data_IF_240910400250
#
_entry.id   IF_240910400250
#
_cell.length_a   1.000
_cell.length_b   1.000
_cell.length_c   1.000
_cell.angle_alpha   90.00
_cell.angle_beta   90.00
_cell.angle_gamma   90.00
#
_symmetry.space_group_name_H-M   'P 1'
#
loop_
_entity.id
_entity.type
_entity.pdbx_description
1 polymer ?
#
# COMPACT_ATOMS: atom_id res chain seq x y z
N UNK A 1 -22.28 15.94 -11.73
CA UNK A 1 -21.85 14.48 -11.12
C UNK A 1 -20.88 14.09 -12.03
N UNK A 2 -19.39 14.21 -11.81
CA UNK A 2 -18.15 13.84 -12.27
C UNK A 2 -18.21 12.26 -12.63
N UNK A 3 -18.00 11.76 -13.82
CA UNK A 3 -17.56 10.56 -14.39
C UNK A 3 -15.97 10.33 -14.55
N UNK A 4 -15.08 9.33 -13.66
CA UNK A 4 -13.44 9.15 -13.98
C UNK A 4 -14.14 7.86 -14.51
N UNK A 5 -13.13 7.41 -15.51
CA UNK A 5 -12.93 5.83 -15.71
C UNK A 5 -11.80 5.69 -15.16
N UNK A 6 -11.47 4.34 -14.09
CA UNK A 6 -10.43 4.11 -13.61
C UNK A 6 -8.92 3.14 -14.83
N UNK A 7 -8.33 3.89 -15.05
CA UNK A 7 -7.23 2.70 -15.57
C UNK A 7 -7.57 1.65 -15.59
N UNK A 8 -7.08 0.64 -16.48
CA UNK A 8 -7.14 -0.79 -16.47
C UNK A 8 -6.14 -1.74 -15.95
N UNK A 9 -4.86 -0.92 -15.85
CA UNK A 9 -3.46 -1.17 -14.92
C UNK A 9 -3.92 -1.39 -13.28
N UNK A 10 -3.24 -2.20 -12.87
CA UNK A 10 -3.87 -2.83 -11.22
C UNK A 10 -3.17 -1.41 -10.55
N UNK A 11 -2.19 -1.02 -10.71
CA UNK A 11 -1.12 0.20 -10.33
C UNK A 11 -1.95 1.44 -10.16
N UNK A 12 -2.10 2.13 -11.36
CA UNK A 12 -2.84 3.27 -12.44
C UNK A 12 -4.26 3.30 -12.04
N UNK A 13 -5.02 2.46 -11.12
CA UNK A 13 -6.26 2.01 -10.95
C UNK A 13 -6.14 2.32 -9.14
N UNK A 14 -5.23 1.57 -8.73
CA UNK A 14 -5.13 1.86 -7.52
C UNK A 14 -4.28 3.20 -6.90
N UNK A 15 -3.25 4.10 -7.94
CA UNK A 15 -3.03 5.53 -7.54
C UNK A 15 -4.43 5.57 -8.11
N UNK A 16 -5.11 6.27 -9.11
CA UNK A 16 -6.28 6.98 -8.93
C UNK A 16 -7.26 6.65 -8.06
N UNK A 17 -7.78 5.53 -7.60
CA UNK A 17 -8.46 5.22 -6.19
C UNK A 17 -8.46 5.66 -4.95
N UNK A 18 -6.64 5.78 -5.02
CA UNK A 18 -6.58 6.63 -3.49
C UNK A 18 -6.33 8.22 -3.35
N UNK A 19 -6.08 8.99 -4.89
CA UNK A 19 -6.06 10.26 -4.96
C UNK A 19 -7.79 10.67 -4.91
N UNK A 20 -8.87 9.50 -5.18
CA UNK A 20 -10.10 9.87 -5.01
C UNK A 20 -10.55 9.56 -3.86
N UNK A 21 -10.27 8.58 -2.75
CA UNK A 21 -10.71 7.93 -1.46
C UNK A 21 -10.63 9.75 -0.71
N UNK A 22 -8.50 10.07 -1.12
CA UNK A 22 -8.38 11.54 -0.32
C UNK A 22 -8.88 12.77 -0.47
N UNK A 23 -10.26 12.85 -1.99
CA UNK A 23 -10.74 13.77 -2.41
C UNK A 23 -11.87 13.88 -1.36
N UNK A 24 -12.53 12.40 -1.78
CA UNK A 24 -14.06 11.99 -0.73
C UNK A 24 -14.09 12.62 0.31
N UNK A 25 -12.40 11.83 1.63
CA UNK A 25 -12.45 12.44 2.68
C UNK A 25 -12.31 14.08 3.08
N UNK A 26 -11.48 14.69 1.70
CA UNK A 26 -10.93 16.15 2.33
C UNK A 26 -12.80 17.25 1.51
N UNK A 27 -13.46 16.68 0.69
CA UNK A 27 -13.96 17.12 0.45
C UNK A 27 -15.62 17.31 0.72
N UNK A 28 -16.01 16.39 1.61
CA UNK A 28 -17.13 15.47 2.12
C UNK A 28 -17.76 14.93 1.04
N UNK A 29 -17.31 14.47 -0.15
CA UNK A 29 -17.46 13.78 -1.17
C UNK A 29 -18.55 12.03 -1.03
N UNK A 30 -19.50 12.18 -1.81
CA UNK A 30 -19.52 10.28 -1.94
C UNK A 30 -18.50 9.98 -3.43
N UNK A 31 -18.18 8.61 -3.10
CA UNK A 31 -17.86 8.19 -4.28
C UNK A 31 -19.10 6.54 -4.68
N UNK A 32 -19.24 6.57 -6.05
CA UNK A 32 -20.42 5.55 -6.14
C UNK A 32 -19.35 4.66 -7.33
N UNK A 33 -18.55 3.81 -7.13
CA UNK A 33 -17.88 2.40 -8.34
C UNK A 33 -18.75 1.95 -8.75
N UNK A 34 -18.89 1.83 -10.29
CA UNK A 34 -19.59 1.27 -11.04
C UNK A 34 -18.73 0.42 -12.23
N UNK A 35 -19.51 -0.88 -12.28
CA UNK A 35 -18.72 -1.35 -13.44
C UNK A 35 -19.15 -1.45 -14.81
N UNK A 36 -19.01 -0.90 -15.63
CA UNK A 36 -19.80 -0.96 -17.09
C UNK A 36 -19.59 -2.31 -18.01
N UNK A 37 -20.42 -2.11 -18.97
CA UNK A 37 -20.86 -3.46 -19.75
C UNK A 37 -19.61 -3.65 -20.47
N UNK A 38 -18.64 -2.60 -20.61
CA UNK A 38 -17.47 -2.84 -21.18
C UNK A 38 -16.47 -3.45 -20.52
N UNK A 39 -16.88 -3.98 -19.29
CA UNK A 39 -15.74 -4.32 -18.27
C UNK A 39 -15.22 -3.55 -17.47
N UNK A 40 -14.39 -1.96 -17.56
CA UNK A 40 -14.07 -1.40 -17.26
C UNK A 40 -14.47 -0.48 -15.59
N UNK A 41 -14.33 -0.29 -14.52
CA UNK A 41 -14.57 0.66 -13.63
C UNK A 41 -14.54 1.83 -13.79
N UNK A 42 -15.67 2.64 -13.42
CA UNK A 42 -16.12 4.09 -13.45
C UNK A 42 -16.31 4.46 -12.36
N UNK A 43 -16.35 5.70 -11.72
CA UNK A 43 -16.00 6.28 -10.31
C UNK A 43 -17.25 7.47 -10.74
N UNK A 44 -18.28 7.65 -10.07
CA UNK A 44 -18.73 8.70 -10.02
C UNK A 44 -18.73 9.64 -8.70
N UNK A 45 -18.54 10.51 -8.56
CA UNK A 45 -18.46 11.62 -7.70
C UNK A 45 -19.26 12.36 -7.69
N UNK A 46 -19.93 12.87 -6.60
CA UNK A 46 -21.08 14.18 -6.15
C UNK A 46 -20.06 15.33 -6.57
N UNK A 47 -19.13 15.66 -7.29
CA UNK A 47 -19.14 17.19 -7.82
C UNK A 47 -19.67 17.43 -9.24
N UNK A 48 -19.24 18.83 -9.60
CA UNK A 48 -19.11 19.24 -10.68
C UNK A 48 -17.67 18.81 -11.42
N UNK A 49 -17.78 18.80 -12.99
CA UNK A 49 -15.99 18.71 -13.46
C UNK A 49 -15.67 19.25 -13.08
N UNK A 50 -15.31 20.73 -12.90
CA UNK A 50 -14.58 22.06 -12.66
C UNK A 50 -14.08 22.23 -11.17
N UNK A 51 -14.83 21.60 -10.45
CA UNK A 51 -14.67 21.53 -8.91
C UNK A 51 -13.69 20.24 -8.50
N UNK A 52 -14.12 19.31 -9.19
CA UNK A 52 -13.59 18.41 -9.11
C UNK A 52 -12.00 18.34 -9.85
N UNK A 53 -11.58 18.88 -10.41
CA UNK A 53 -10.37 19.45 -11.24
C UNK A 53 -9.71 20.05 -9.82
N UNK A 54 -10.28 21.47 -9.25
CA UNK A 54 -9.40 21.89 -8.16
C UNK A 54 -9.69 21.28 -7.12
N UNK A 55 -10.52 20.39 -6.52
CA UNK A 55 -10.15 18.96 -5.79
C UNK A 55 -9.22 18.35 -5.77
N UNK A 56 -8.71 17.75 -7.18
CA UNK A 56 -7.51 17.01 -7.45
C UNK A 56 -6.34 17.66 -7.24
N UNK A 57 -6.24 19.13 -7.58
CA UNK A 57 -5.12 19.81 -7.54
C UNK A 57 -5.03 20.65 -6.24
N UNK A 58 -5.88 20.55 -5.35
CA UNK A 58 -5.75 20.73 -3.94
C UNK A 58 -5.48 20.04 -2.77
N UNK A 59 -6.29 18.43 -3.70
CA UNK A 59 -5.66 17.09 -2.72
C UNK A 59 -3.72 17.18 -3.37
N UNK A 60 -3.60 17.11 -3.83
CA UNK A 60 -2.06 16.83 -4.98
C UNK A 60 -0.83 17.77 -3.84
N UNK A 61 -1.55 19.06 -3.86
CA UNK A 61 -0.75 19.92 -2.89
C UNK A 61 -1.01 19.78 -1.23
N UNK A 62 -1.50 18.70 -0.92
CA UNK A 62 -1.43 18.52 0.62
C UNK A 62 -0.21 17.70 0.84
N UNK A 63 0.41 18.07 2.58
CA UNK A 63 1.11 17.87 3.27
C UNK A 63 1.26 16.15 2.89
N UNK A 64 0.39 15.22 3.04
CA UNK A 64 0.10 14.29 3.14
C UNK A 64 0.35 13.37 1.62
N UNK A 65 0.20 13.77 0.69
CA UNK A 65 0.55 13.28 -0.73
C UNK A 65 1.96 14.05 -1.01
N UNK A 66 2.66 14.73 -0.47
CA UNK A 66 3.86 14.91 -0.94
C UNK A 66 4.48 14.09 -1.03
N UNK A 67 5.93 14.23 -1.92
CA UNK A 67 6.37 12.80 -2.08
C UNK A 67 7.94 13.25 -0.72
N UNK A 68 7.61 13.95 0.09
CA UNK A 68 8.92 14.09 0.93
C UNK A 68 8.91 12.87 2.02
N UNK A 69 10.48 13.09 1.94
CA UNK A 69 10.72 11.36 3.29
C UNK A 69 11.35 10.44 2.46
N UNK A 70 10.66 10.16 1.09
CA UNK A 70 11.37 8.87 0.62
C UNK A 70 12.97 8.97 0.32
N UNK A 71 14.21 8.50 0.97
CA UNK A 71 15.50 8.96 0.47
C UNK A 71 15.57 7.40 -0.98
N UNK A 72 16.39 8.46 -2.09
CA UNK A 72 16.79 7.45 -3.07
C UNK A 72 16.20 8.25 -4.32
N UNK A 73 15.82 7.37 -5.51
CA UNK A 73 15.81 7.48 -7.20
C UNK A 73 14.63 8.11 -6.62
N UNK A 74 14.28 9.24 -8.02
CA UNK A 74 12.83 9.78 -8.11
C UNK A 74 12.23 8.00 -8.74
N UNK A 75 10.86 7.84 -8.61
CA UNK A 75 9.93 6.74 -9.12
C UNK A 75 10.48 6.38 -10.36
N UNK A 76 10.80 5.43 -10.69
CA UNK A 76 10.98 4.66 -11.76
C UNK A 76 11.29 5.51 -12.87
N UNK A 77 12.46 6.37 -12.31
CA UNK A 77 13.09 6.84 -13.70
C UNK A 77 14.62 6.23 -14.05
N UNK A 78 15.07 5.27 -14.49
CA UNK A 78 16.01 4.71 -14.97
C UNK A 78 16.75 5.07 -15.77
N UNK A 79 17.48 5.58 -16.67
CA UNK A 79 18.11 5.97 -18.12
C UNK A 79 16.91 7.02 -18.76
N UNK A 80 17.42 7.54 -19.75
CA UNK A 80 17.19 8.43 -20.88
C UNK A 80 17.19 7.63 -22.30
N UNK A 81 16.88 6.66 -22.47
CA UNK A 81 16.93 5.27 -23.73
C UNK A 81 15.95 5.70 -23.98
N UNK A 82 15.86 5.52 -25.45
CA UNK A 82 14.32 5.12 -25.87
C UNK A 82 13.56 3.64 -25.27
N UNK A 83 12.22 4.25 -24.76
CA UNK A 83 11.61 3.16 -23.90
C UNK A 83 11.66 2.99 -22.59
N UNK A 84 12.26 3.86 -21.76
CA UNK A 84 12.54 4.42 -20.74
C UNK A 84 11.30 4.99 -19.99
N UNK A 85 11.35 5.01 -18.56
CA UNK A 85 10.43 6.14 -18.00
C UNK A 85 10.75 7.37 -17.67
N UNK A 86 11.85 7.60 -18.01
CA UNK A 86 12.87 8.89 -17.93
C UNK A 86 12.96 9.56 -19.41
N UNK A 87 12.77 8.65 -20.24
CA UNK A 87 12.78 9.39 -21.86
C UNK A 87 11.26 9.84 -21.75
N UNK A 88 10.48 9.12 -21.19
CA UNK A 88 8.87 9.25 -21.30
C UNK A 88 8.61 10.56 -20.62
N UNK A 89 9.08 10.61 -19.33
CA UNK A 89 8.84 12.16 -18.65
C UNK A 89 9.75 13.11 -19.41
N UNK A 90 11.42 12.81 -19.09
CA UNK A 90 11.63 13.90 -19.96
C UNK A 90 11.10 14.78 -21.36
N UNK A 91 10.22 13.68 -22.23
CA UNK A 91 9.10 14.55 -23.17
C UNK A 91 8.45 14.84 -22.74
N UNK A 92 7.85 14.37 -21.86
CA UNK A 92 6.54 15.26 -20.88
C UNK A 92 7.00 16.38 -20.42
N UNK A 93 7.73 16.76 -19.18
CA UNK A 93 8.64 17.91 -19.08
C UNK A 93 8.84 18.87 -20.31
N UNK A 94 9.23 18.51 -21.02
CA UNK A 94 9.78 19.53 -22.33
C UNK A 94 8.25 20.18 -22.73
N UNK A 95 7.54 18.81 -22.99
CA UNK A 95 6.29 19.78 -23.60
C UNK A 95 5.23 20.55 -22.59
N UNK A 96 5.59 19.83 -21.65
CA UNK A 96 5.07 21.27 -20.19
C UNK A 96 6.16 22.70 -20.05
N UNK A 97 7.08 22.61 -21.10
CA UNK A 97 7.69 24.31 -20.62
C UNK A 97 8.81 23.78 -20.05
N UNK A 98 9.45 22.68 -19.54
CA UNK A 98 10.74 22.37 -19.06
C UNK A 98 11.96 21.88 -19.85
N UNK A 99 12.63 23.03 -20.79
CA UNK A 99 13.75 22.58 -21.14
C UNK A 99 14.56 21.51 -21.25
N UNK A 100 15.18 21.58 -19.97
CA UNK A 100 16.20 20.89 -19.22
C UNK A 100 15.92 20.46 -18.14
N UNK A 101 15.03 18.82 -18.36
CA UNK A 101 15.05 18.51 -16.98
C UNK A 101 15.89 17.49 -16.34
N UNK A 102 15.88 17.48 -14.91
CA UNK A 102 16.91 16.85 -14.04
C UNK A 102 16.59 16.20 -13.74
N UNK A 103 16.49 14.57 -14.00
CA UNK A 103 15.54 13.24 -13.52
C UNK A 103 16.59 12.93 -11.78
N UNK A 104 17.66 13.72 -11.35
CA UNK A 104 18.42 13.67 -10.24
C UNK A 104 16.90 13.27 -9.10
N UNK A 105 17.44 12.67 -8.32
CA UNK A 105 16.42 11.98 -6.64
C UNK A 105 16.17 12.89 -5.99
N UNK A 106 17.49 14.27 -5.67
CA UNK A 106 16.91 15.69 -5.32
C UNK A 106 16.08 16.64 -5.88
N UNK A 107 15.99 16.47 -7.32
CA UNK A 107 14.96 17.30 -7.93
C UNK A 107 13.48 16.73 -7.93
N UNK A 108 13.35 15.69 -7.32
CA UNK A 108 11.66 15.09 -7.16
C UNK A 108 10.81 16.22 -6.71
N UNK A 109 11.02 17.04 -5.85
CA UNK A 109 9.93 18.27 -5.08
C UNK A 109 9.68 19.24 -6.37
N UNK A 110 10.98 19.12 -6.93
CA UNK A 110 10.77 20.43 -7.97
C UNK A 110 10.29 20.28 -9.55
N UNK A 111 10.50 18.40 -9.71
CA UNK A 111 9.53 17.64 -10.76
C UNK A 111 7.98 17.61 -10.58
N UNK A 112 7.48 17.34 -9.20
CA UNK A 112 6.26 17.14 -8.81
C UNK A 112 5.81 18.32 -9.01
N UNK A 113 6.04 20.14 -8.77
CA UNK A 113 5.93 20.77 -8.44
C UNK A 113 5.84 21.70 -9.57
N UNK A 114 6.32 21.15 -10.75
CA UNK A 114 6.00 21.01 -11.97
C UNK A 114 5.24 21.12 -12.73
N UNK A 115 4.92 19.37 -12.71
CA UNK A 115 3.81 18.88 -13.22
C UNK A 115 2.35 19.55 -12.65
N UNK A 116 2.28 19.41 -11.57
CA UNK A 116 1.48 20.25 -10.52
C UNK A 116 0.74 21.70 -11.13
N UNK A 117 1.86 22.56 -11.28
CA UNK A 117 1.50 23.66 -11.89
C UNK A 117 1.02 23.31 -13.70
N UNK A 118 1.95 22.59 -14.57
CA UNK A 118 1.04 22.54 -15.30
C UNK A 118 -0.12 21.58 -15.56
N UNK A 119 -0.70 20.83 -14.18
CA UNK A 119 -2.13 20.64 -13.94
C UNK A 119 -3.45 21.53 -13.89
N UNK A 120 -2.73 22.58 -13.00
CA UNK A 120 -3.19 23.88 -12.42
C UNK A 120 -4.10 24.58 -13.81
N UNK A 121 -2.91 24.70 -15.06
CA UNK A 121 -3.42 25.41 -16.32
C UNK A 121 -3.90 24.79 -16.87
N UNK A 122 -3.96 22.84 -17.26
CA UNK A 122 -5.16 22.59 -17.56
C UNK A 122 -5.77 21.87 -17.40
N UNK A 123 -5.92 22.20 -15.66
CA UNK A 123 -7.38 21.78 -15.12
C UNK A 123 -8.83 21.21 -15.56
N UNK A 124 -9.34 22.49 -16.42
CA UNK A 124 -10.31 22.45 -17.13
C UNK A 124 -10.28 20.79 -18.39
N UNK A 125 -9.23 20.70 -19.15
CA UNK A 125 -9.16 19.65 -19.86
C UNK A 125 -8.84 18.18 -18.89
N UNK A 126 -7.69 18.09 -18.00
CA UNK A 126 -8.08 17.33 -17.00
C UNK A 126 -9.73 16.10 -16.81
N UNK A 127 -10.45 16.90 -16.25
CA UNK A 127 -11.53 16.42 -16.02
C UNK A 127 -12.84 15.77 -16.64
N UNK A 128 -12.53 16.89 -18.06
CA UNK A 128 -12.94 16.59 -19.51
C UNK A 128 -12.41 15.02 -20.06
N UNK A 129 -11.23 15.26 -19.82
CA UNK A 129 -10.48 13.99 -20.28
C UNK A 129 -10.15 12.46 -19.19
N UNK A 130 -10.59 13.28 -18.03
CA UNK A 130 -10.71 11.77 -16.77
C UNK A 130 -12.02 10.70 -17.27
N UNK A 131 -12.97 10.97 -17.92
CA UNK A 131 -14.35 10.55 -18.19
C UNK A 131 -14.18 9.63 -19.25
N UNK A 132 -13.09 9.85 -20.11
CA UNK A 132 -13.13 9.30 -21.55
C UNK A 132 -11.94 7.70 -21.93
N UNK A 133 -12.25 6.84 -21.58
CA UNK A 133 -11.29 5.45 -22.17
C UNK A 133 -11.83 5.34 -23.38
N UNK A 134 -11.24 4.55 -24.06
CA UNK A 134 -11.08 4.19 -25.54
C UNK A 134 -10.33 2.90 -25.36
N UNK A 135 -11.04 1.76 -26.05
CA UNK A 135 -10.34 0.91 -26.29
C UNK A 135 -10.39 0.09 -28.01
N UNK A 136 -9.54 0.21 -28.60
CA UNK A 136 -9.86 0.12 -30.26
C UNK A 136 -8.55 -1.37 -30.37
N UNK A 137 -8.90 -2.55 -30.95
CA UNK A 137 -8.27 -3.72 -31.58
C UNK A 137 -7.73 -3.52 -33.27
N UNK A 138 -6.47 -3.45 -32.94
CA UNK A 138 -5.39 -2.68 -34.42
C UNK A 138 -4.28 -3.83 -34.55
N UNK A 139 -4.25 -4.69 -35.78
CA UNK A 139 -3.10 -5.55 -35.90
C UNK A 139 -2.10 -6.15 -34.97
N UNK A 140 -3.18 -7.09 -34.19
CA UNK A 140 -2.94 -7.67 -33.01
C UNK A 140 -2.42 -6.81 -31.92
N UNK A 141 -2.36 -5.64 -31.65
CA UNK A 141 -2.39 -4.69 -30.60
C UNK A 141 -3.45 -4.26 -29.74
N UNK A 142 -3.64 -4.21 -28.75
CA UNK A 142 -4.57 -3.83 -28.08
C UNK A 142 -4.70 -2.51 -27.53
N UNK A 143 -4.91 -1.29 -28.08
CA UNK A 143 -4.60 -0.27 -27.88
C UNK A 143 -5.92 0.45 -26.84
N UNK A 144 -5.23 1.31 -25.75
CA UNK A 144 -5.72 1.43 -24.30
C UNK A 144 -5.71 3.42 -24.42
N UNK A 145 -6.70 4.01 -24.72
CA UNK A 145 -6.75 5.38 -24.25
C UNK A 145 -7.16 6.05 -23.19
N UNK A 146 -6.61 6.69 -22.66
CA UNK A 146 -7.41 7.48 -21.44
C UNK A 146 -6.84 8.80 -21.64
N UNK A 147 -8.57 9.78 -22.67
CA UNK A 147 -8.52 11.33 -22.62
C UNK A 147 -7.82 11.50 -23.64
N UNK A 148 -7.28 10.47 -24.07
CA UNK A 148 -6.35 10.49 -25.87
C UNK A 148 -5.25 9.34 -26.17
N UNK A 149 -4.40 9.87 -27.41
CA UNK A 149 -3.43 8.97 -27.17
C UNK A 149 -1.82 9.83 -27.88
N UNK A 150 -1.88 10.95 -26.97
CA UNK A 150 -1.26 12.25 -27.31
C UNK A 150 0.46 11.33 -26.43
N UNK A 151 0.21 10.69 -25.48
CA UNK A 151 1.82 10.43 -24.68
C UNK A 151 1.39 8.94 -24.32
N UNK A 152 3.01 8.51 -24.07
CA UNK A 152 2.40 6.87 -23.58
C UNK A 152 2.28 7.01 -22.33
N UNK A 153 1.57 6.47 -21.48
CA UNK A 153 1.64 6.39 -19.82
C UNK A 153 3.13 5.75 -19.42
N UNK A 154 2.76 6.46 -18.17
CA UNK A 154 4.49 5.35 -17.61
C UNK A 154 4.77 4.22 -17.59
N UNK A 155 5.93 3.68 -18.13
CA UNK A 155 6.42 2.60 -18.58
C UNK A 155 6.30 1.75 -17.01
N UNK A 156 6.24 1.47 -16.44
CA UNK A 156 5.53 1.05 -15.02
C UNK A 156 3.98 0.84 -15.34
N UNK A 157 3.29 1.80 -15.43
CA UNK A 157 1.95 1.48 -15.61
C UNK A 157 1.54 0.40 -17.16
N UNK A 158 2.16 0.91 -17.78
CA UNK A 158 2.48 -0.30 -19.23
C UNK A 158 3.26 -1.10 -18.93
N UNK A 159 3.91 -1.92 -17.97
CA UNK A 159 4.66 -3.26 -17.62
C UNK A 159 3.42 -3.65 -17.34
N UNK A 160 2.65 -3.56 -16.26
CA UNK A 160 1.60 -4.31 -15.93
C UNK A 160 0.28 -4.83 -16.64
N UNK A 161 0.32 -3.96 -17.46
CA UNK A 161 -0.04 -4.27 -18.81
C UNK A 161 0.33 -5.08 -19.89
N UNK A 162 1.85 -5.66 -19.56
CA UNK A 162 1.91 -6.76 -20.13
C UNK A 162 1.27 -8.33 -19.81
N UNK A 163 0.97 -8.75 -20.97
CA UNK A 163 0.12 -10.52 -20.67
C UNK A 163 0.94 -11.16 -20.27
N UNK A 164 0.89 -11.98 -19.07
CA UNK A 164 0.75 -13.48 -19.36
C UNK A 164 -0.36 -13.97 -19.99
N UNK A 165 -0.49 -14.76 -20.82
CA UNK A 165 -1.34 -15.08 -21.47
C UNK A 165 -2.24 -16.10 -20.86
N UNK A 166 -3.60 -14.99 -20.59
CA UNK A 166 -4.49 -16.00 -19.70
C UNK A 166 -5.95 -15.15 -19.20
N UNK A 167 -5.76 -14.06 -18.61
CA UNK A 167 -6.91 -13.21 -17.83
C UNK A 167 -6.69 -11.62 -17.78
N UNK A 168 -7.56 -11.21 -19.04
CA UNK A 168 -8.21 -10.05 -18.65
C UNK A 168 -9.38 -9.58 -17.73
N UNK A 169 -9.38 -8.89 -16.37
CA UNK A 169 -10.01 -8.98 -15.63
C UNK A 169 -11.40 -7.80 -16.43
N UNK A 170 -12.07 -8.15 -17.67
CA UNK A 170 -13.20 -7.75 -18.32
C UNK A 170 -13.27 -7.10 -19.57
N UNK A 171 -12.42 -7.13 -20.26
CA UNK A 171 -12.15 -7.20 -21.82
C UNK A 171 -12.43 -8.75 -22.56
N UNK A 172 -13.79 -9.01 -22.65
CA UNK A 172 -14.15 -10.31 -23.68
C UNK A 172 -14.09 -9.97 -25.31
N UNK A 173 -13.84 -10.88 -25.96
CA UNK A 173 -13.63 -10.71 -27.50
C UNK A 173 -14.99 -11.18 -27.55
N UNK A 174 -16.30 -10.47 -27.34
CA UNK A 174 -17.70 -10.77 -28.11
C UNK A 174 -17.81 -11.49 -28.90
N UNK A 175 -16.93 -11.63 -29.70
CA UNK A 175 -17.46 -12.13 -31.24
C UNK A 175 -17.17 -13.43 -31.68
N UNK A 176 -16.10 -14.03 -30.79
CA UNK A 176 -14.87 -15.35 -31.07
C UNK A 176 -15.14 -16.04 -29.72
N UNK A 177 -15.80 -17.45 -29.74
CA UNK A 177 -15.60 -18.45 -28.12
C UNK A 177 -13.85 -19.08 -29.06
N UNK A 178 -12.99 -17.90 -29.22
CA UNK A 178 -11.02 -18.46 -29.26
C UNK A 178 -10.24 -17.81 -28.69
N UNK A 179 -9.43 -18.25 -27.85
CA UNK A 179 -8.13 -17.45 -27.35
C UNK A 179 -7.72 -16.80 -28.11
N UNK A 180 -7.80 -15.16 -27.65
CA UNK A 180 -7.54 -13.77 -28.22
C UNK A 180 -6.17 -14.31 -28.92
N UNK A 181 -5.46 -13.89 -30.17
CA UNK A 181 -4.34 -14.28 -30.29
C UNK A 181 -3.34 -12.78 -30.29
N UNK A 182 -3.92 -11.90 -28.84
CA UNK A 182 -3.03 -10.45 -28.88
C UNK A 182 -1.71 -10.78 -28.30
N UNK A 183 -0.88 -10.07 -29.62
CA UNK A 183 0.38 -10.10 -28.65
C UNK A 183 1.18 -8.77 -28.27
N UNK A 184 0.33 -7.59 -27.70
CA UNK A 184 0.93 -5.85 -27.45
C UNK A 184 -0.33 -5.09 -26.99
N UNK A 185 0.20 -4.57 -25.91
CA UNK A 185 -1.06 -3.54 -25.28
C UNK A 185 -0.29 -2.26 -25.99
N UNK A 186 -0.67 -1.29 -26.55
CA UNK A 186 -0.08 -0.15 -26.96
C UNK A 186 -1.43 0.78 -25.24
N UNK A 187 -0.59 1.54 -24.76
CA UNK A 187 -1.28 2.19 -23.43
C UNK A 187 -0.91 3.31 -23.56
N UNK A 188 -1.87 4.33 -23.75
CA UNK A 188 -1.68 6.27 -24.47
C UNK A 188 -2.33 6.59 -23.47
N UNK A 189 -2.17 8.06 -22.73
CA UNK A 189 -3.00 8.86 -22.15
C UNK A 189 -2.76 10.06 -22.86
N UNK A 190 -3.91 11.10 -22.75
CA UNK A 190 -3.62 12.44 -23.02
C UNK A 190 -2.40 13.24 -22.01
N UNK A 191 -2.37 14.10 -22.19
CA UNK A 191 -1.19 15.34 -21.51
C UNK A 191 -1.69 15.44 -20.31
N UNK A 192 -2.73 15.90 -19.74
CA UNK A 192 -2.76 15.98 -18.13
C UNK A 192 -2.80 14.66 -17.88
N UNK A 193 -3.36 13.92 -17.95
CA UNK A 193 -3.27 12.49 -17.71
C UNK A 193 -2.73 12.21 -17.54
N UNK A 194 -1.78 12.25 -18.55
CA UNK A 194 -0.12 11.69 -18.22
C UNK A 194 0.62 12.33 -17.01
N UNK A 195 0.45 13.68 -17.21
CA UNK A 195 1.26 14.30 -15.54
C UNK A 195 0.53 14.14 -14.74
N UNK A 196 -0.83 13.58 -14.15
CA UNK A 196 -1.70 13.02 -13.13
C UNK A 196 -0.97 11.86 -12.55
N UNK A 197 -0.64 10.95 -14.19
CA UNK A 197 0.06 9.61 -13.48
C UNK A 197 1.40 9.40 -12.75
N UNK A 198 2.75 10.86 -13.41
CA UNK A 198 3.29 10.74 -12.93
C UNK A 198 3.39 11.44 -11.32
N UNK A 199 2.55 12.45 -11.22
CA UNK A 199 2.31 12.97 -10.17
C UNK A 199 2.11 11.70 -8.57
N UNK A 200 1.31 11.17 -8.87
CA UNK A 200 0.52 10.24 -8.22
C UNK A 200 1.94 9.10 -8.12
N UNK A 201 2.60 8.46 -9.18
CA UNK A 201 3.61 8.23 -9.06
C UNK A 201 4.46 8.38 -8.25
N UNK A 202 4.95 9.73 -8.30
CA UNK A 202 5.76 10.28 -7.07
C UNK A 202 4.92 10.67 -5.77
N UNK A 203 3.99 10.71 -5.54
CA UNK A 203 2.93 10.98 -4.66
C UNK A 203 3.32 9.41 -3.63
N UNK A 204 2.27 8.49 -4.09
CA UNK A 204 2.28 7.80 -3.69
C UNK A 204 3.55 6.32 -3.55
N UNK A 205 4.13 6.88 -3.76
CA UNK A 205 5.51 5.87 -3.51
C UNK A 205 5.89 5.89 -1.88
N UNK A 206 5.79 4.38 -1.30
CA UNK A 206 6.22 4.37 0.05
C UNK A 206 7.47 4.24 0.50
N UNK A 207 8.49 3.18 -0.42
CA UNK A 207 9.27 2.30 -0.39
C UNK A 207 10.34 3.08 -1.36
N UNK A 208 11.62 2.51 -1.75
CA UNK A 208 12.99 2.41 -2.29
C UNK A 208 14.09 1.52 -1.72
N UNK A 209 14.65 0.57 -2.78
CA UNK A 209 15.91 0.29 -2.52
C UNK A 209 16.59 -0.04 -3.84
N UNK A 210 17.79 0.21 -3.76
CA UNK A 210 18.92 0.69 -5.16
C UNK A 210 19.68 -0.57 -4.95
N UNK A 211 20.14 -1.37 -6.07
CA UNK A 211 20.96 -2.37 -6.18
C UNK A 211 21.29 -3.22 -7.70
N UNK A 212 21.12 -4.19 -7.87
CA UNK A 212 21.39 -5.19 -9.17
C UNK A 212 19.70 -5.21 -9.79
N UNK A 213 18.80 -5.49 -9.33
CA UNK A 213 17.62 -4.56 -9.32
C UNK A 213 17.00 -3.80 -8.60
N UNK A 214 16.36 -2.69 -9.61
CA UNK A 214 15.56 -1.61 -8.09
C UNK A 214 14.66 -1.71 -7.60
N UNK A 215 13.87 -1.33 -6.46
CA UNK A 215 13.06 -2.01 -5.99
C UNK A 215 12.02 -0.65 -5.34
N UNK A 216 10.95 -1.03 -5.87
CA UNK A 216 9.69 0.30 -5.80
C UNK A 216 8.39 -0.18 -4.52
N UNK A 217 7.99 0.42 -3.85
CA UNK A 217 6.64 0.24 -3.36
C UNK A 217 6.01 1.70 -3.16
N UNK A 218 4.80 0.56 -3.33
CA UNK A 218 3.56 1.73 -3.28
C UNK A 218 2.90 0.93 -2.35
N UNK A 219 2.01 1.80 -1.57
CA UNK A 219 1.14 1.63 -0.57
C UNK A 219 -0.02 2.27 -1.52
N UNK A 220 -1.00 1.82 -2.02
CA UNK A 220 -2.70 2.09 -2.28
C UNK A 220 -3.45 1.91 -1.96
N UNK A 221 -4.83 2.28 -2.19
CA UNK A 221 -6.47 1.88 -2.07
C UNK A 221 -6.80 1.30 -3.61
N UNK A 222 -7.49 0.53 -3.06
CA UNK A 222 -8.58 -0.02 -4.56
C UNK A 222 -10.00 0.00 -4.75
N UNK A 223 -10.17 0.62 -5.08
CA UNK A 223 -12.33 0.42 -4.79
C UNK A 223 -12.66 -0.16 -5.45
N UNK A 224 -13.71 -1.26 -5.05
CA UNK A 224 -14.31 -2.00 -5.52
C UNK A 224 -15.69 -1.46 -6.05
N UNK A 225 -16.76 -1.87 -7.00
CA UNK A 225 -17.94 -2.12 -6.91
C UNK A 225 -18.94 -1.36 -6.17
N UNK A 226 -19.66 -0.35 -5.93
CA UNK A 226 -20.22 0.10 -4.95
C UNK A 226 -20.00 1.86 -4.04
N UNK A 227 -20.94 2.11 -3.08
CA UNK A 227 -20.98 3.04 -2.71
C UNK A 227 -20.05 3.32 -1.27
N UNK A 228 -19.00 4.54 -1.21
CA UNK A 228 -18.35 5.44 -0.23
C UNK A 228 -18.55 6.67 0.32
N UNK A 229 -19.25 6.84 1.49
CA UNK A 229 -19.81 7.71 1.85
C UNK A 229 -18.33 8.88 2.29
N UNK A 230 -18.89 10.07 2.58
CA UNK A 230 -17.45 10.82 3.40
C UNK A 230 -17.20 10.78 4.32
N UNK A 231 -17.81 10.18 5.43
CA UNK A 231 -17.68 9.35 6.55
C UNK A 231 -16.66 8.35 7.08
N UNK A 232 -17.15 7.29 5.45
CA UNK A 232 -16.56 6.19 5.07
C UNK A 232 -15.28 6.63 4.98
N UNK A 233 -14.94 7.23 3.51
CA UNK A 233 -13.72 7.95 2.82
C UNK A 233 -12.97 8.16 3.98
N UNK A 234 -13.32 9.36 5.01
CA UNK A 234 -12.54 9.95 6.07
C UNK A 234 -12.18 8.85 6.70
N UNK A 235 -12.55 7.61 7.44
CA UNK A 235 -12.05 6.66 7.94
C UNK A 235 -10.74 6.04 7.12
N UNK A 236 -11.51 5.30 5.84
CA UNK A 236 -10.31 4.78 5.19
C UNK A 236 -9.06 5.43 4.72
N UNK A 237 -9.33 7.11 4.21
CA UNK A 237 -7.93 8.25 4.33
C UNK A 237 -7.09 8.20 5.45
N UNK A 238 -7.62 8.44 6.64
CA UNK A 238 -7.04 8.07 8.32
C UNK A 238 -6.20 7.17 8.59
N UNK A 239 -7.06 5.86 7.75
CA UNK A 239 -6.06 4.37 7.91
C UNK A 239 -4.88 4.08 7.38
N UNK A 240 -5.16 4.84 6.05
CA UNK A 240 -4.15 5.00 4.66
C UNK A 240 -2.90 6.05 5.17
N UNK A 241 -3.25 6.90 5.87
CA UNK A 241 -2.47 7.69 5.87
C UNK A 241 -1.14 7.34 7.08
N UNK A 242 -1.98 6.72 8.13
CA UNK A 242 -0.82 6.54 9.09
C UNK A 242 -0.29 5.01 8.81
N UNK A 243 -1.00 4.00 7.69
CA UNK A 243 -0.01 3.06 7.05
C UNK A 243 0.79 3.48 6.41
N UNK A 244 0.90 4.54 5.31
CA UNK A 244 1.96 5.17 4.93
C UNK A 244 3.11 5.75 5.75
N UNK A 245 2.70 6.34 6.89
CA UNK A 245 3.42 6.70 8.05
C UNK A 245 4.42 5.70 8.28
N UNK A 246 3.69 4.64 8.82
CA UNK A 246 4.44 3.40 9.11
C UNK A 246 5.54 2.77 8.47
N UNK A 247 4.99 2.74 6.94
CA UNK A 247 5.95 1.75 6.04
C UNK A 247 7.02 2.76 5.80
N UNK A 248 6.82 4.04 5.66
CA UNK A 248 7.76 5.32 5.22
C UNK A 248 8.79 4.92 6.31
N UNK A 249 8.56 4.78 7.85
CA UNK A 249 9.39 5.13 8.91
C UNK A 249 10.21 4.14 8.67
N UNK A 250 9.48 2.82 8.89
CA UNK A 250 10.11 0.96 8.74
C UNK A 250 11.19 0.83 7.45
N UNK A 251 10.81 1.52 6.48
CA UNK A 251 11.37 1.16 5.30
C UNK A 251 11.31 0.31 4.61
N UNK A 252 11.45 0.23 3.32
CA UNK A 252 11.19 -0.68 1.88
C UNK A 252 11.96 -1.85 2.07
N UNK A 253 13.58 -1.55 2.53
CA UNK A 253 15.00 -2.83 3.20
C UNK A 253 13.91 -3.75 3.92
N UNK A 254 13.37 -3.11 4.90
CA UNK A 254 12.62 -4.26 6.18
C UNK A 254 11.73 -5.26 5.56
N UNK A 255 10.88 -4.75 4.30
CA UNK A 255 9.48 -5.26 4.17
C UNK A 255 9.50 -5.81 2.66
N UNK A 256 10.37 -5.51 1.71
CA UNK A 256 10.93 -5.80 0.87
C UNK A 256 11.57 -7.44 0.62
N UNK A 257 11.75 -8.18 1.93
CA UNK A 257 12.20 -9.42 1.86
C UNK A 257 11.35 -10.91 2.19
N UNK A 258 9.82 -10.27 3.17
CA UNK A 258 9.13 -11.09 3.54
C UNK A 258 7.67 -10.45 3.21
N UNK A 259 6.67 -10.99 2.12
CA UNK A 259 5.46 -10.55 1.65
C UNK A 259 4.96 -10.91 2.76
N UNK A 260 4.55 -11.71 3.56
CA UNK A 260 3.92 -12.21 4.85
C UNK A 260 4.28 -11.68 6.12
N UNK A 261 5.07 -11.29 5.75
CA UNK A 261 5.72 -10.40 7.53
C UNK A 261 5.30 -8.52 7.37
N UNK A 262 4.85 -8.13 5.49
CA UNK A 262 4.38 -6.86 5.17
C UNK A 262 2.83 -7.63 6.08
N UNK A 263 2.60 -8.20 4.94
CA UNK A 263 0.90 -8.41 5.24
C UNK A 263 0.39 -8.39 6.64
N UNK A 264 0.86 -9.05 7.61
CA UNK A 264 0.85 -9.72 8.80
C UNK A 264 0.71 -8.31 9.86
N UNK A 265 1.99 -6.96 9.92
CA UNK A 265 2.01 -6.02 10.36
C UNK A 265 1.27 -4.78 10.18
N UNK A 266 1.15 -5.21 9.02
CA UNK A 266 -0.12 -3.84 8.16
C UNK A 266 -1.24 -3.88 8.27
N UNK A 267 -1.66 -5.67 8.88
CA UNK A 267 -3.17 -6.23 9.23
C UNK A 267 -3.36 -5.45 10.26
N UNK A 268 -2.07 -6.24 11.55
CA UNK A 268 -2.13 -5.76 12.95
C UNK A 268 -2.33 -4.29 12.88
N UNK A 269 -1.32 -2.86 12.47
CA UNK A 269 -1.47 -1.81 12.68
C UNK A 269 -2.93 -1.39 11.84
N UNK A 270 -3.60 -1.63 11.31
CA UNK A 270 -4.90 -1.09 10.49
C UNK A 270 -5.90 -2.04 11.72
N UNK A 271 -5.73 -2.62 12.32
CA UNK A 271 -6.82 -3.29 13.39
C UNK A 271 -6.59 -2.51 14.54
N UNK A 272 -5.36 -1.96 15.05
CA UNK A 272 -5.19 -1.35 16.03
C UNK A 272 -5.63 0.33 15.25
N UNK A 273 -5.58 0.75 14.52
CA UNK A 273 -6.12 1.91 13.61
C UNK A 273 -7.30 2.51 13.42
N UNK A 274 -8.32 1.08 13.55
CA UNK A 274 -9.22 0.54 12.83
C UNK A 274 -10.72 1.18 14.40
N UNK A 275 -10.01 -0.03 15.41
CA UNK A 275 -10.41 0.43 16.95
C UNK A 275 -10.40 1.50 17.23
N UNK A 276 -9.44 2.67 17.14
CA UNK A 276 -9.26 3.76 17.37
C UNK A 276 -10.13 4.72 16.81
N UNK A 277 -10.00 4.77 15.34
CA UNK A 277 -10.98 5.47 14.47
C UNK A 277 -12.44 5.45 14.56
N UNK A 278 -12.67 4.21 14.63
CA UNK A 278 -14.19 3.42 14.71
C UNK A 278 -14.79 4.42 16.01
N UNK A 279 -14.26 4.54 16.67
CA UNK A 279 -15.17 4.77 17.91
C UNK A 279 -15.51 6.17 17.72
N UNK A 280 -14.39 6.50 17.27
CA UNK A 280 -13.89 8.61 17.01
C UNK A 280 -14.70 9.20 15.82
N UNK A 281 -15.48 8.26 14.67
CA UNK A 281 -15.51 8.70 13.50
C UNK A 281 -16.95 8.39 13.87
N UNK A 282 -17.67 7.01 14.16
CA UNK A 282 -19.04 6.46 14.65
C UNK A 282 -19.30 6.03 13.12
N UNK A 283 -18.57 5.74 12.30
CA UNK A 283 -18.47 5.08 10.45
C UNK A 283 -19.13 4.05 10.52
N UNK A 284 -19.70 3.53 9.58
CA UNK A 284 -20.05 2.28 8.94
C UNK A 284 -18.92 1.66 8.27
N UNK A 285 -18.52 0.54 8.19
CA UNK A 285 -17.41 -0.25 7.74
C UNK A 285 -17.37 -0.26 5.72
N UNK A 286 -16.90 0.52 5.41
CA UNK A 286 -16.62 -0.10 3.79
C UNK A 286 -16.71 -1.31 3.35
N UNK A 287 -17.11 -2.18 3.03
CA UNK A 287 -16.59 -3.52 2.23
C UNK A 287 -16.58 -3.05 1.12
N UNK A 288 -16.47 -2.45 0.00
CA UNK A 288 -15.96 -2.14 -1.11
C UNK A 288 -14.67 -1.82 -1.49
N UNK A 289 -13.49 -1.85 -0.36
CA UNK A 289 -12.39 -1.14 -0.15
C UNK A 289 -11.00 -1.79 -0.08
N UNK A 290 -10.14 -2.41 -0.57
CA UNK A 290 -8.90 -2.87 -0.26
C UNK A 290 -8.00 -1.84 -0.01
N UNK A 291 -6.89 -2.36 0.74
CA UNK A 291 -5.30 -1.49 1.00
C UNK A 291 -4.60 -2.56 0.12
N UNK A 292 -3.41 -2.01 -0.56
CA UNK A 292 -2.66 -2.73 -1.66
C UNK A 292 -1.24 -2.09 -1.34
N UNK A 293 0.13 -3.38 -0.99
CA UNK A 293 1.21 -3.21 -1.06
C UNK A 293 1.80 -3.93 -2.25
N UNK A 294 2.20 -2.89 -3.46
CA UNK A 294 2.05 -2.99 -4.91
C UNK A 294 3.79 -3.15 -4.88
N UNK A 295 4.59 -4.12 -4.97
CA UNK A 295 6.11 -3.54 -5.10
C UNK A 295 6.68 -4.38 -6.87
N UNK A 296 7.37 -3.35 -7.12
CA UNK A 296 7.61 -3.53 -8.27
C UNK A 296 9.55 -3.92 -8.26
N UNK A 297 9.94 -4.40 -9.10
CA UNK A 297 11.43 -4.46 -9.77
C UNK A 297 11.58 -3.75 -10.97
N UNK A 298 12.95 -2.86 -11.19
CA UNK A 298 12.91 -1.86 -12.27
C UNK A 298 14.86 -2.98 -12.72
N UNK A 299 14.73 -2.82 -14.31
CA UNK A 299 15.77 -3.31 -14.74
C UNK A 299 16.35 -1.83 -15.17
N UNK A 300 15.51 -1.02 -15.30
CA UNK A 300 15.50 0.76 -15.95
C UNK A 300 14.80 0.39 -17.26
N UNK A 301 14.72 -0.54 -18.13
CA UNK A 301 13.84 -0.29 -19.65
C UNK A 301 12.13 -0.99 -19.12
N UNK A 302 12.82 -2.36 -18.06
CA UNK A 302 11.26 -2.63 -18.17
C UNK A 302 11.17 -3.10 -16.26
N UNK A 303 9.72 -3.12 -16.02
CA UNK A 303 9.30 -3.02 -14.80
C UNK A 303 8.69 -4.58 -14.78
N UNK A 304 8.95 -5.36 -13.23
CA UNK A 304 8.15 -6.84 -13.09
C UNK A 304 7.43 -6.34 -11.74
N UNK A 305 6.27 -6.67 -11.87
CA UNK A 305 5.38 -7.00 -10.46
C UNK A 305 6.60 -8.38 -9.85
N UNK A 306 6.86 -7.67 -8.50
CA UNK A 306 7.70 -8.80 -7.77
C UNK A 306 6.17 -9.53 -6.79
N UNK A 307 5.34 -8.86 -6.31
CA UNK A 307 4.36 -8.96 -5.58
C UNK A 307 3.50 -7.86 -5.52
N UNK A 308 1.93 -8.34 -5.32
CA UNK A 308 1.16 -7.16 -4.53
C UNK A 308 0.20 -7.96 -3.98
N UNK A 309 0.17 -7.78 -2.45
CA UNK A 309 -0.16 -8.45 -1.26
C UNK A 309 -1.41 -7.25 -1.22
N UNK A 310 -2.98 -7.63 -0.94
CA UNK A 310 -4.24 -6.96 -1.03
C UNK A 310 -5.13 -7.36 0.71
N UNK A 311 -5.71 -6.83 1.16
CA UNK A 311 -6.51 -7.17 2.36
C UNK A 311 -7.68 -5.87 1.94
N UNK A 312 -8.50 -6.80 2.52
CA UNK A 312 -10.47 -5.94 2.31
C UNK A 312 -10.64 -5.53 3.86
N UNK A 313 -11.41 -4.59 3.86
CA UNK A 313 -12.32 -3.88 5.08
C UNK A 313 -12.68 -5.06 5.88
N UNK A 314 -13.58 -5.39 5.18
CA UNK A 314 -14.52 -6.72 5.18
C UNK A 314 -13.40 -8.16 6.27
N UNK A 315 -12.40 -8.21 5.79
CA UNK A 315 -11.30 -9.24 5.90
C UNK A 315 -10.92 -8.64 7.77
N UNK A 316 -9.92 -6.91 7.48
CA UNK A 316 -10.14 -6.60 8.43
C UNK A 316 -10.66 -6.65 9.54
N UNK A 317 -12.45 -6.19 9.48
CA UNK A 317 -13.17 -5.82 10.27
C UNK A 317 -13.49 -7.61 10.97
N UNK A 318 -13.79 -8.65 10.18
CA UNK A 318 -13.85 -9.70 10.86
C UNK A 318 -13.10 -10.71 11.63
N UNK A 319 -11.73 -10.07 11.42
CA UNK A 319 -10.13 -10.27 12.07
C UNK A 319 -10.64 -9.37 13.26
N UNK A 320 -10.93 -8.11 12.92
CA UNK A 320 -10.82 -7.12 14.23
C UNK A 320 -11.95 -7.99 15.51
N UNK A 321 -13.09 -8.35 14.91
CA UNK A 321 -13.73 -9.17 15.89
C UNK A 321 -13.22 -10.27 16.61
N UNK A 322 -12.71 -11.21 15.59
CA UNK A 322 -12.06 -12.22 16.35
C UNK A 322 -10.86 -11.88 17.24
N UNK A 323 -9.91 -11.11 16.86
CA UNK A 323 -9.36 -10.44 18.02
C UNK A 323 -9.33 -9.85 19.14
N UNK A 324 -10.68 -9.02 19.10
CA UNK A 324 -11.27 -8.19 20.43
C UNK A 324 -11.91 -9.71 21.48
N UNK A 325 -12.87 -10.79 20.51
CA UNK A 325 -13.81 -11.61 21.09
C UNK A 325 -12.25 -12.62 21.86
N UNK A 326 -11.24 -12.68 21.15
CA UNK A 326 -10.27 -13.42 21.96
C UNK A 326 -9.66 -12.75 23.05
N UNK A 327 -9.19 -11.31 22.66
CA UNK A 327 -8.70 -10.62 24.10
C UNK A 327 -9.39 -10.50 24.84
N UNK A 328 -11.20 -9.99 25.21
CA UNK A 328 -11.76 -9.95 26.30
C UNK A 328 -11.93 -11.54 26.90
N UNK A 329 -11.79 -12.54 26.26
CA UNK A 329 -11.72 -13.89 26.67
C UNK A 329 -10.53 -13.70 27.98
N UNK A 330 -9.03 -13.66 27.18
CA UNK A 330 -7.77 -13.25 28.04
C UNK A 330 -8.00 -12.49 28.52
N UNK A 331 -9.09 -11.29 29.06
CA UNK A 331 -8.89 -10.18 29.86
C UNK A 331 -7.73 -9.57 29.63
N UNK A 332 -7.43 -8.82 28.34
CA UNK A 332 -6.28 -8.01 28.03
C UNK A 332 -6.73 -7.38 27.07
N UNK A 333 -6.04 -5.89 27.23
CA UNK A 333 -5.92 -4.74 26.22
C UNK A 333 -5.75 -5.29 24.03
N UNK A 334 -6.65 -5.44 24.25
CA UNK A 334 -6.62 -5.48 22.38
C UNK A 334 -5.46 -4.66 21.69
N UNK A 335 -5.30 -3.72 22.39
CA UNK A 335 -4.51 -2.65 21.13
C UNK A 335 -2.78 -2.87 22.00
N UNK A 336 -2.92 -3.51 23.32
CA UNK A 336 -1.39 -3.56 23.56
C UNK A 336 -1.00 -4.69 23.08
N UNK A 337 -1.99 -5.62 23.02
CA UNK A 337 -1.21 -7.26 22.35
C UNK A 337 -1.48 -7.05 20.87
N UNK A 338 -1.82 -6.33 19.79
CA UNK A 338 -1.39 -5.97 18.81
C UNK A 338 -0.47 -5.15 18.69
N UNK A 339 -0.20 -4.58 19.33
CA UNK A 339 1.19 -3.58 19.30
C UNK A 339 2.21 -4.65 19.56
N UNK A 340 2.50 -5.37 20.70
CA UNK A 340 3.22 -6.67 20.96
C UNK A 340 3.45 -7.54 19.79
N UNK A 341 2.29 -8.20 19.07
CA UNK A 341 2.37 -9.28 17.84
C UNK A 341 3.35 -8.29 16.52
N UNK A 342 2.78 -7.27 16.23
CA UNK A 342 3.36 -6.03 15.26
C UNK A 342 4.86 -5.92 15.08
N UNK A 343 5.78 -5.74 16.51
CA UNK A 343 6.82 -5.20 16.87
C UNK A 343 7.52 -6.65 17.31
N UNK A 344 6.87 -7.83 17.33
CA UNK A 344 7.78 -9.29 17.08
C UNK A 344 7.69 -9.50 15.97
N UNK A 345 6.88 -9.41 15.03
CA UNK A 345 6.98 -9.63 13.32
C UNK A 345 8.21 -8.70 12.57
N UNK A 346 7.99 -7.72 13.11
CA UNK A 346 9.34 -6.60 12.64
C UNK A 346 10.23 -6.99 12.86
N UNK A 347 10.27 -6.99 14.22
CA UNK A 347 11.73 -7.42 15.04
C UNK A 347 12.18 -8.83 14.75
N UNK A 348 11.78 -9.95 14.65
CA UNK A 348 12.07 -11.28 14.58
C UNK A 348 12.12 -11.18 12.21
N UNK A 349 11.47 -10.30 11.65
CA UNK A 349 11.52 -10.48 9.98
C UNK A 349 13.14 -9.73 9.90
N UNK A 350 13.60 -8.86 10.87
CA UNK A 350 14.41 -7.95 10.31
C UNK A 350 16.24 -9.23 11.44
N UNK A 351 15.63 -9.87 12.31
CA UNK A 351 16.67 -10.55 12.33
C UNK A 351 16.72 -11.87 11.37
N UNK A 352 15.91 -12.31 10.93
CA UNK A 352 15.84 -13.70 10.26
C UNK A 352 15.95 -12.94 8.60
N UNK A 353 16.49 -11.82 8.43
CA UNK A 353 16.91 -11.02 7.01
C UNK A 353 18.50 -10.83 7.32
N UNK A 354 19.02 -10.82 8.36
CA UNK A 354 20.52 -10.25 8.84
C UNK A 354 21.33 -11.54 9.22
N UNK A 355 20.35 -12.56 9.79
CA UNK A 355 21.22 -13.45 9.80
C UNK A 355 20.91 -15.15 9.43
N UNK A 356 21.13 -15.16 8.67
CA UNK A 356 20.94 -16.51 7.97
C UNK A 356 20.88 -18.08 8.98
N UNK A 357 20.51 -18.17 9.99
CA UNK A 357 20.73 -18.87 11.21
C UNK A 357 19.92 -19.84 11.20
N UNK A 358 19.60 -20.78 11.67
CA UNK A 358 18.47 -21.85 11.80
C UNK A 358 17.54 -21.20 12.78
N UNK A 359 18.34 -20.76 13.98
CA UNK A 359 17.62 -19.97 15.13
C UNK A 359 16.66 -18.63 14.86
N UNK A 360 17.39 -18.09 13.76
CA UNK A 360 16.39 -16.78 13.52
C UNK A 360 15.81 -17.32 12.85
N UNK A 361 15.69 -18.37 12.02
CA UNK A 361 14.23 -19.05 10.87
C UNK A 361 13.65 -18.91 11.57
N UNK A 362 13.42 -19.67 12.65
CA UNK A 362 12.80 -21.04 13.96
C UNK A 362 11.94 -19.44 14.77
N UNK A 363 12.74 -18.79 14.51
CA UNK A 363 12.24 -17.42 15.54
C UNK A 363 11.14 -17.00 14.97
N UNK A 364 11.39 -16.57 13.50
CA UNK A 364 10.61 -16.12 12.28
C UNK A 364 9.54 -16.47 11.84
N UNK A 365 9.17 -17.99 12.06
CA UNK A 365 8.16 -18.84 11.99
C UNK A 365 7.49 -19.05 12.87
N UNK A 366 7.90 -19.33 14.00
CA UNK A 366 7.44 -19.16 15.38
C UNK A 366 6.48 -17.62 15.50
N UNK A 367 7.00 -16.89 15.29
CA UNK A 367 6.33 -15.33 15.74
C UNK A 367 4.79 -15.51 14.58
N UNK A 368 5.44 -15.80 13.32
CA UNK A 368 4.51 -15.83 12.54
C UNK A 368 3.07 -16.52 12.32
N UNK A 369 3.71 -18.03 13.00
CA UNK A 369 2.59 -18.76 13.62
C UNK A 369 1.66 -17.89 14.92
N UNK A 370 2.55 -17.76 15.91
CA UNK A 370 1.73 -16.68 16.32
C UNK A 370 1.16 -15.80 16.47
N UNK A 371 1.27 -14.97 15.27
CA UNK A 371 0.50 -14.39 15.09
C UNK A 371 -0.62 -14.40 14.45
N UNK A 372 -0.72 -15.29 13.33
CA UNK A 372 -1.78 -16.02 12.66
C UNK A 372 -2.64 -16.73 13.97
N UNK A 373 -2.31 -17.34 14.94
CA UNK A 373 -2.94 -17.93 15.56
C UNK A 373 -4.23 -17.20 16.48
N UNK A 374 -3.58 -15.73 17.06
CA UNK A 374 -4.07 -14.68 17.47
C UNK A 374 -4.86 -14.23 16.64
N UNK A 375 -4.68 -13.91 15.27
CA UNK A 375 -5.39 -12.98 14.27
C UNK A 375 -6.92 -14.07 14.35
N UNK A 376 -6.71 -15.66 13.86
CA UNK A 376 -7.56 -16.56 13.85
C UNK A 376 -8.60 -16.87 15.37
N UNK A 377 -8.09 -16.52 16.31
CA UNK A 377 -8.81 -17.42 17.19
C UNK A 377 -8.18 -18.62 17.45
N UNK A 378 -6.94 -19.04 17.47
CA UNK A 378 -6.77 -20.50 17.77
C UNK A 378 -6.06 -20.68 18.67
N UNK A 379 -6.82 -21.08 20.16
CA UNK A 379 -5.72 -20.51 21.92
C UNK A 379 -4.74 -21.85 21.46
N UNK A 380 -5.08 -23.20 21.09
CA UNK A 380 -4.33 -24.38 21.61
C UNK A 380 -3.01 -23.88 20.50
N UNK A 381 -2.57 -23.51 18.75
CA UNK A 381 -2.00 -23.32 18.33
C UNK A 381 -1.37 -22.10 19.28
N UNK A 382 -1.51 -21.26 19.31
CA UNK A 382 -1.45 -20.08 20.24
C UNK A 382 -0.46 -20.14 21.38
N UNK A 383 -1.03 -21.19 22.45
CA UNK A 383 -0.32 -21.55 23.14
C UNK A 383 1.51 -22.72 22.87
N UNK A 384 1.09 -23.54 21.78
CA UNK A 384 1.80 -24.32 21.76
C UNK A 384 3.11 -23.16 21.06
N UNK A 385 2.51 -22.07 20.00
CA UNK A 385 4.10 -21.25 19.43
C UNK A 385 4.66 -20.50 20.10
N UNK A 386 3.67 -19.85 21.60
CA UNK A 386 4.27 -19.16 22.74
C UNK A 386 4.94 -19.63 23.10
N UNK A 387 4.68 -21.08 23.70
CA UNK A 387 5.83 -21.91 24.80
C UNK A 387 7.27 -22.49 23.69
N UNK A 388 6.67 -22.80 22.45
CA UNK A 388 8.09 -23.01 21.48
C UNK A 388 9.18 -21.81 21.86
N UNK A 389 8.55 -19.98 21.21
CA UNK A 389 9.27 -19.34 21.09
C UNK A 389 10.27 -19.14 22.59
N UNK A 390 9.39 -19.08 23.69
CA UNK A 390 9.80 -19.10 24.82
C UNK A 390 11.02 -20.21 24.95
N UNK A 391 10.74 -21.62 24.92
CA UNK A 391 12.09 -21.99 24.41
C UNK A 391 12.94 -21.83 24.09
N UNK A 392 12.84 -21.32 22.67
CA UNK A 392 13.97 -20.72 21.80
C UNK A 392 14.86 -19.64 22.51
N UNK A 393 13.79 -19.09 22.86
CA UNK A 393 14.75 -17.50 23.54
C UNK A 393 15.29 -17.47 25.06
N UNK A 394 14.87 -18.28 25.93
CA UNK A 394 15.36 -19.15 26.99
C UNK A 394 16.84 -19.67 26.73
N UNK A 395 17.74 -20.61 25.40
CA UNK A 395 18.57 -21.05 24.90
C UNK A 395 19.25 -19.27 25.15
N UNK A 396 20.44 -19.44 26.01
CA UNK A 396 21.14 -18.37 26.21
C UNK A 396 22.41 -18.83 25.15
N UNK A 397 22.68 -19.97 24.74
CA UNK A 397 23.34 -20.61 23.65
C UNK A 397 23.11 -19.52 22.25
N UNK A 398 22.16 -18.96 21.46
CA UNK A 398 21.82 -18.98 20.72
C UNK A 398 21.32 -17.28 20.18
N UNK A 399 21.96 -16.34 21.35
CA UNK A 399 22.30 -15.01 21.44
C UNK A 399 20.82 -14.28 20.95
N UNK A 400 19.93 -14.76 20.18
CA UNK A 400 18.99 -14.53 19.40
C UNK A 400 18.15 -13.76 20.54
N UNK A 401 17.53 -13.56 21.93
CA UNK A 401 17.32 -12.77 22.87
C UNK A 401 17.77 -11.47 22.86
N UNK A 402 19.13 -11.04 22.99
CA UNK A 402 20.08 -9.85 22.32
C UNK A 402 19.67 -9.15 21.61
N UNK A 403 18.91 -10.03 19.96
CA UNK A 403 19.15 -10.03 19.26
C UNK A 403 17.52 -9.27 18.92
N UNK A 404 17.00 -9.86 18.96
CA UNK A 404 15.54 -9.22 19.32
C UNK A 404 15.21 -8.53 19.78
N UNK A 405 15.80 -8.06 21.63
CA UNK A 405 15.66 -6.33 22.03
C UNK A 405 16.43 -6.14 21.09
N UNK A 406 17.56 -5.73 20.61
CA UNK A 406 18.45 -5.18 19.69
C UNK A 406 17.32 -4.12 18.61
N UNK A 407 16.70 -5.52 18.02
CA UNK A 407 16.10 -5.26 16.52
C UNK A 407 14.70 -4.36 17.12
N UNK A 408 14.03 -5.04 18.27
CA UNK A 408 12.78 -4.17 18.94
C UNK A 408 13.41 -2.44 19.23
N UNK A 409 14.62 -2.23 19.38
CA UNK A 409 15.45 -0.73 20.33
C UNK A 409 15.44 -0.16 18.72
N UNK A 410 15.84 -0.87 18.01
CA UNK A 410 16.08 -0.12 16.54
C UNK A 410 15.10 0.21 15.93
N UNK A 411 13.67 -0.81 15.98
CA UNK A 411 12.53 -0.44 15.52
C UNK A 411 11.86 0.50 16.47
N UNK A 412 11.91 0.88 17.46
CA UNK A 412 11.44 1.49 18.40
C UNK A 412 11.84 2.91 17.52
N UNK A 413 12.92 3.32 17.17
CA UNK A 413 13.79 4.11 17.05
C UNK A 413 13.39 4.78 15.99
N UNK A 414 12.89 4.03 14.80
CA UNK A 414 12.21 4.47 13.39
C UNK A 414 11.54 4.89 13.17
N UNK A 415 10.49 4.57 14.10
CA UNK A 415 8.82 4.69 14.78
C UNK A 415 9.21 6.02 15.40
N UNK A 416 10.22 6.90 15.79
CA UNK A 416 10.36 8.20 16.38
C UNK A 416 9.76 7.88 18.24
N UNK A 417 10.26 6.41 18.72
CA UNK A 417 9.85 6.17 20.13
C UNK A 417 10.79 5.06 20.61
N UNK A 418 10.87 4.90 22.45
CA UNK A 418 11.86 4.42 22.56
C UNK A 418 11.70 3.09 22.95
N UNK A 419 12.67 1.73 23.30
CA UNK A 419 12.20 0.46 23.47
C UNK A 419 11.49 0.56 24.99
N UNK A 420 11.43 2.11 25.82
CA UNK A 420 11.07 1.77 27.23
C UNK A 420 9.94 1.67 27.00
N UNK A 421 9.70 3.10 25.99
CA UNK A 421 7.82 3.51 25.97
C UNK A 421 7.27 2.27 25.28
N UNK A 422 7.68 1.74 24.12
CA UNK A 422 7.31 0.56 23.60
C UNK A 422 7.12 -0.70 24.18
N UNK A 423 8.04 -0.90 25.64
CA UNK A 423 8.14 -2.09 26.67
C UNK A 423 6.98 -1.17 27.98
N UNK A 424 6.88 -0.30 28.24
CA UNK A 424 5.71 0.10 29.23
C UNK A 424 4.46 0.09 28.52
N UNK A 425 4.46 0.41 27.12
CA UNK A 425 3.21 0.01 26.39
C UNK A 425 2.89 -1.24 26.43
N UNK A 426 3.68 -2.56 26.39
CA UNK A 426 3.83 -3.89 26.72
C UNK A 426 3.84 -4.36 27.92
N UNK A 427 3.58 -3.67 28.74
CA UNK A 427 3.24 -4.64 30.11
C UNK A 427 1.61 -4.51 30.53
N UNK A 428 1.82 -5.88 30.11
CA UNK A 428 0.21 -6.99 30.48
C UNK A 428 0.09 -6.97 31.75
N UNK A 429 -0.47 -5.97 32.50
CA UNK A 429 -1.36 -6.12 33.27
C UNK A 429 -2.59 -7.00 33.35
N UNK A 430 -2.82 -8.27 33.93
CA UNK A 430 -3.81 -8.63 34.13
C UNK A 430 -5.16 -8.24 35.00
N UNK A 431 -6.29 -8.43 34.86
CA UNK A 431 -7.48 -8.01 36.14
C UNK A 431 -6.96 -9.20 36.93
N UNK A 432 -7.14 -8.88 38.23
CA UNK A 432 -6.62 -10.33 39.10
C UNK A 432 -7.01 -11.88 38.85
N UNK A 433 -8.15 -12.11 37.70
CA UNK A 433 -9.01 -12.93 37.77
C UNK A 433 -8.55 -13.82 36.61
N UNK A 434 -7.20 -13.32 35.80
CA UNK A 434 -7.15 -13.84 33.97
C UNK A 434 -5.78 -15.43 33.93
N UNK A 435 -6.07 -16.06 34.99
CA UNK A 435 -5.55 -16.91 35.39
C UNK A 435 -5.06 -18.13 34.03
N UNK A 436 -5.26 -17.73 33.09
CA UNK A 436 -4.97 -19.02 31.84
C UNK A 436 -3.45 -19.08 31.79
N UNK A 437 -3.12 -20.33 31.21
CA UNK A 437 -1.80 -21.02 30.86
C UNK A 437 -1.51 -19.86 29.86
N UNK A 438 -2.11 -19.39 29.19
CA UNK A 438 -1.83 -18.79 27.91
C UNK A 438 -1.16 -17.14 28.27
N UNK A 439 -1.87 -16.45 29.24
CA UNK A 439 -1.73 -15.47 29.67
C UNK A 439 -0.11 -15.65 30.35
N UNK A 440 0.07 -16.55 31.15
CA UNK A 440 1.02 -16.72 31.42
C UNK A 440 2.53 -16.78 31.20
N UNK A 441 2.06 -17.42 29.84
CA UNK A 441 3.35 -17.71 28.87
C UNK A 441 3.63 -16.25 28.13
N UNK A 442 2.21 -15.57 27.90
CA UNK A 442 2.55 -14.55 27.01
C UNK A 442 3.06 -13.25 28.19
N UNK A 443 2.45 -13.04 29.25
CA UNK A 443 3.47 -12.82 30.19
C UNK A 443 5.21 -12.84 30.36
N UNK A 444 4.81 -14.60 30.05
CA UNK A 444 6.64 -14.92 30.38
C UNK A 444 7.49 -14.37 29.60
N UNK A 445 6.68 -14.47 28.28
CA UNK A 445 7.48 -13.84 26.81
C UNK A 445 7.68 -12.81 26.75
N UNK A 446 6.77 -11.60 27.53
CA UNK A 446 7.02 -10.27 27.44
C UNK A 446 8.40 -10.06 28.55
N UNK A 447 8.03 -10.84 29.93
CA UNK A 447 9.14 -10.04 30.80
C UNK A 447 10.52 -11.04 30.41
N UNK A 448 10.39 -12.66 29.56
CA UNK A 448 11.86 -12.47 28.88
C UNK A 448 12.53 -11.61 27.95
N UNK A 449 11.41 -11.16 26.97
CA UNK A 449 11.68 -9.93 26.47
C UNK A 449 12.48 -9.05 26.76
N UNK A 450 11.94 -8.17 28.06
CA UNK A 450 11.76 -7.31 28.29
C UNK A 450 12.79 -7.07 29.62
N UNK A 451 13.25 -8.41 30.45
CA UNK A 451 14.33 -8.14 31.30
C UNK A 451 15.93 -8.29 30.60
#
# INVERSE_FOLDING_TARGET
MAKIALPPSHLASCLVSTLLVHIAARFDRVIDVRREASGFLTVHIDADPIDLAQMIITSLRSRELRPEGISGALPLILGTKPGTDGKTLTELLKTVGILKPSLKAEKRIEIYDSLLRFLESAGARLVNELSTLRTSLSRGVLKIELGGDHCPVPVVIKSEAFYEIGRFSGVSDRRKKQRPKIGRVDYRASLPIAALLYDLLLALQTGYVAGVTNEYMFTAIQLEPGKVTPLQAKLVDGLYLELVRDVRRAGLRTWSQDYEGLRLASILRLIELYEYLKRDLRAEIPVNVLFNHIIIASTGRRFFPLWSVGFSMSELDTTTRIVESFSKELDVDTVRVLRLMRVLIVSSLRIASRTATSSAAELWHGVRAMVYSFTEGKKPELLDTTYRMLRLLSDMRTGLRNELLNSMASYAQDLGTTLENLVKELTLEPAENAKTALWRSLKKLVSLITA
#
